data_IF_095615550861
#
_entry.id   IF_095615550861
#
_cell.length_a   1.000
_cell.length_b   1.000
_cell.length_c   1.000
_cell.angle_alpha   90.00
_cell.angle_beta   90.00
_cell.angle_gamma   90.00
#
_symmetry.space_group_name_H-M   'P 1'
#
loop_
_entity.id
_entity.type
_entity.pdbx_description
1 polymer ?
#
# COMPACT_ATOMS: atom_id res chain seq x y z
N UNK A 1 -13.61 -19.80 -24.62
CA UNK A 1 -12.91 -21.31 -24.50
C UNK A 1 -13.90 -22.56 -24.87
N UNK A 2 -14.90 -22.70 -23.50
CA UNK A 2 -15.73 -23.79 -23.85
C UNK A 2 -17.27 -23.50 -25.04
N UNK A 3 -17.20 -22.12 -24.74
CA UNK A 3 -18.14 -21.71 -25.68
C UNK A 3 -18.05 -22.05 -27.46
N UNK A 4 -16.76 -21.98 -27.61
CA UNK A 4 -15.89 -22.17 -28.66
C UNK A 4 -16.26 -23.83 -29.35
N UNK A 5 -15.71 -24.25 -28.52
CA UNK A 5 -15.77 -25.34 -28.42
C UNK A 5 -17.35 -26.21 -28.84
N UNK A 6 -18.12 -25.86 -27.78
CA UNK A 6 -19.52 -26.16 -28.16
C UNK A 6 -20.12 -25.42 -29.62
N UNK A 7 -19.53 -24.50 -29.93
CA UNK A 7 -19.98 -23.64 -31.20
C UNK A 7 -19.88 -24.77 -32.50
N UNK A 8 -18.51 -24.99 -32.58
CA UNK A 8 -17.46 -26.08 -33.45
C UNK A 8 -18.35 -27.31 -33.69
N UNK A 9 -18.60 -27.79 -32.18
CA UNK A 9 -19.34 -28.94 -31.99
C UNK A 9 -20.62 -29.41 -32.40
N UNK A 10 -21.24 -27.98 -32.56
CA UNK A 10 -23.19 -28.07 -32.84
C UNK A 10 -23.44 -28.59 -34.53
N UNK A 11 -24.07 -29.26 -34.33
CA UNK A 11 -24.71 -30.04 -35.53
C UNK A 11 -25.15 -28.96 -36.31
N UNK A 12 -26.38 -28.09 -35.55
CA UNK A 12 -27.46 -28.29 -36.38
C UNK A 12 -27.26 -25.94 -36.46
N UNK A 13 -27.79 -25.63 -37.12
CA UNK A 13 -28.48 -24.15 -37.17
C UNK A 13 -28.42 -23.68 -36.32
N UNK A 14 -29.62 -24.20 -35.65
CA UNK A 14 -30.22 -23.94 -34.20
C UNK A 14 -29.07 -23.65 -32.98
N UNK A 15 -28.79 -24.64 -32.79
CA UNK A 15 -27.34 -25.02 -31.82
C UNK A 15 -26.23 -24.19 -31.69
N UNK A 16 -25.50 -24.01 -33.39
CA UNK A 16 -24.69 -22.83 -34.02
C UNK A 16 -25.29 -21.18 -33.00
N UNK A 17 -26.77 -20.99 -33.98
CA UNK A 17 -27.26 -19.30 -33.47
C UNK A 17 -27.35 -19.57 -32.24
N UNK A 18 -27.53 -20.38 -30.82
CA UNK A 18 -27.63 -20.49 -29.94
C UNK A 18 -26.65 -19.88 -28.98
N UNK A 19 -25.57 -20.93 -29.37
CA UNK A 19 -24.18 -20.61 -28.63
C UNK A 19 -23.60 -19.25 -29.25
N UNK A 20 -23.44 -18.74 -30.26
CA UNK A 20 -23.03 -17.67 -30.78
C UNK A 20 -23.77 -16.27 -30.00
N UNK A 21 -25.14 -16.64 -29.60
CA UNK A 21 -25.91 -15.63 -28.85
C UNK A 21 -25.19 -15.70 -27.50
N UNK A 22 -25.12 -16.55 -26.78
CA UNK A 22 -24.40 -16.87 -25.58
C UNK A 22 -22.91 -15.96 -25.31
N UNK A 23 -22.32 -16.81 -26.39
CA UNK A 23 -20.77 -16.28 -27.00
C UNK A 23 -21.21 -14.48 -26.85
N UNK A 24 -21.57 -13.68 -27.62
CA UNK A 24 -21.97 -12.46 -27.76
C UNK A 24 -22.06 -11.88 -26.46
N UNK A 25 -23.22 -12.15 -25.50
CA UNK A 25 -23.50 -12.24 -24.18
C UNK A 25 -21.84 -11.94 -23.13
N UNK A 26 -21.24 -13.43 -23.34
CA UNK A 26 -20.32 -13.56 -22.72
C UNK A 26 -18.82 -12.53 -22.69
N UNK A 27 -18.66 -12.18 -24.41
CA UNK A 27 -17.83 -11.21 -24.51
C UNK A 27 -18.10 -9.66 -23.94
N UNK A 28 -19.44 -9.49 -23.93
CA UNK A 28 -19.69 -8.30 -23.58
C UNK A 28 -19.69 -7.98 -21.97
N UNK A 29 -19.98 -9.35 -21.40
CA UNK A 29 -19.75 -9.63 -19.90
C UNK A 29 -18.26 -9.70 -19.29
N UNK A 30 -17.80 -10.25 -20.16
CA UNK A 30 -15.91 -10.37 -20.52
C UNK A 30 -15.56 -8.97 -20.32
N UNK A 31 -15.54 -7.97 -21.07
CA UNK A 31 -14.83 -6.59 -20.88
C UNK A 31 -15.64 -5.87 -19.98
N UNK A 32 -16.27 -6.05 -18.93
CA UNK A 32 -17.37 -5.64 -17.95
C UNK A 32 -15.96 -5.83 -16.71
N UNK A 33 -15.36 -7.49 -16.99
CA UNK A 33 -14.40 -7.78 -16.21
C UNK A 33 -12.70 -7.83 -15.96
N UNK A 34 -12.58 -7.31 -17.33
CA UNK A 34 -10.95 -7.45 -17.77
C UNK A 34 -11.02 -7.22 -19.19
N UNK A 35 -10.51 -5.68 -18.94
CA UNK A 35 -10.05 -5.19 -21.16
C UNK A 35 -9.35 -6.10 -21.94
N UNK A 36 -8.30 -6.86 -21.38
CA UNK A 36 -7.56 -7.50 -21.94
C UNK A 36 -8.04 -8.77 -22.52
N UNK A 37 -9.55 -8.97 -22.32
CA UNK A 37 -10.00 -9.73 -23.53
C UNK A 37 -10.37 -9.82 -24.71
N UNK A 38 -10.66 -8.55 -24.88
CA UNK A 38 -10.49 -8.04 -26.07
C UNK A 38 -9.41 -8.75 -27.05
N UNK A 39 -8.21 -8.97 -27.10
CA UNK A 39 -7.05 -9.74 -27.56
C UNK A 39 -8.19 -11.14 -27.95
N UNK A 40 -8.88 -12.14 -27.01
CA UNK A 40 -9.52 -13.06 -27.74
C UNK A 40 -10.79 -12.65 -28.20
N UNK A 41 -11.41 -11.89 -28.04
CA UNK A 41 -12.55 -11.44 -28.63
C UNK A 41 -12.76 -11.33 -30.21
N UNK A 42 -11.18 -10.12 -30.94
CA UNK A 42 -10.64 -9.94 -31.53
C UNK A 42 -10.34 -11.13 -33.03
N UNK A 43 -10.01 -11.97 -32.08
CA UNK A 43 -9.65 -13.84 -32.93
C UNK A 43 -10.97 -14.21 -33.30
N UNK A 44 -12.07 -14.55 -31.65
CA UNK A 44 -12.96 -16.00 -31.95
C UNK A 44 -13.80 -15.04 -32.73
N UNK A 45 -14.75 -13.91 -32.84
CA UNK A 45 -15.45 -12.94 -33.07
C UNK A 45 -15.60 -13.13 -34.96
N UNK A 46 -14.67 -13.07 -35.32
CA UNK A 46 -14.34 -13.19 -36.75
C UNK A 46 -14.52 -14.37 -37.19
N UNK A 47 -13.58 -14.93 -36.64
CA UNK A 47 -13.73 -16.62 -36.66
C UNK A 47 -15.39 -17.37 -36.86
N UNK A 48 -15.82 -16.83 -35.81
CA UNK A 48 -17.41 -17.23 -35.80
C UNK A 48 -18.14 -16.47 -36.70
N UNK A 49 -17.72 -15.24 -37.23
CA UNK A 49 -18.76 -15.08 -38.48
C UNK A 49 -18.12 -15.36 -39.58
N UNK A 50 -17.00 -15.81 -39.96
CA UNK A 50 -16.63 -16.35 -40.82
C UNK A 50 -17.41 -18.00 -40.76
N UNK A 51 -17.53 -18.86 -40.09
CA UNK A 51 -17.51 -20.13 -39.77
C UNK A 51 -19.26 -19.96 -40.23
N UNK A 52 -20.33 -18.81 -39.61
CA UNK A 52 -21.78 -18.84 -40.15
C UNK A 52 -22.47 -18.21 -41.12
N UNK A 53 -20.87 -17.24 -41.85
CA UNK A 53 -20.80 -17.02 -42.95
C UNK A 53 -20.57 -18.36 -44.64
N UNK A 54 -20.02 -19.26 -43.74
CA UNK A 54 -19.39 -20.46 -44.75
C UNK A 54 -20.87 -21.27 -44.77
N UNK A 55 -21.52 -21.44 -43.60
CA UNK A 55 -22.68 -22.48 -43.57
C UNK A 55 -23.97 -21.53 -43.85
N UNK A 56 -23.50 -20.85 -44.47
CA UNK A 56 -25.00 -19.76 -44.71
C UNK A 56 -26.02 -19.49 -43.71
N UNK A 57 -25.59 -19.36 -42.68
CA UNK A 57 -26.50 -18.60 -41.67
C UNK A 57 -26.30 -17.46 -41.32
N UNK A 58 -25.08 -16.74 -41.82
CA UNK A 58 -24.88 -15.20 -41.50
C UNK A 58 -26.11 -14.15 -42.36
N UNK A 59 -26.77 -13.77 -41.50
CA UNK A 59 -27.48 -12.54 -41.99
C UNK A 59 -27.38 -11.57 -41.56
N UNK A 60 -28.18 -10.08 -42.00
CA UNK A 60 -28.40 -8.97 -41.25
C UNK A 60 -28.93 -8.96 -39.94
N UNK A 61 -30.09 -9.89 -40.08
CA UNK A 61 -30.86 -10.01 -38.80
C UNK A 61 -30.01 -10.74 -37.85
N UNK A 62 -29.33 -11.80 -38.25
CA UNK A 62 -28.23 -12.62 -37.34
C UNK A 62 -27.38 -11.45 -36.46
N UNK A 63 -26.78 -10.85 -37.29
CA UNK A 63 -25.96 -10.06 -36.79
C UNK A 63 -26.16 -8.91 -35.96
N UNK A 64 -27.31 -8.39 -36.37
CA UNK A 64 -28.34 -7.68 -35.36
C UNK A 64 -28.08 -8.38 -34.48
N UNK A 65 -29.07 -9.17 -34.05
CA UNK A 65 -29.25 -10.19 -32.50
C UNK A 65 -27.91 -10.59 -31.76
N UNK A 66 -26.83 -10.86 -32.87
CA UNK A 66 -25.44 -10.93 -32.07
C UNK A 66 -24.94 -9.56 -31.30
N UNK A 67 -25.14 -8.48 -31.65
CA UNK A 67 -24.63 -7.34 -31.62
C UNK A 67 -25.76 -6.41 -30.10
N UNK A 68 -26.95 -7.10 -29.80
CA UNK A 68 -28.05 -7.60 -28.96
C UNK A 68 -27.75 -7.65 -27.79
N UNK A 69 -27.28 -9.11 -27.85
CA UNK A 69 -26.87 -10.20 -26.87
C UNK A 69 -25.27 -8.97 -26.44
N UNK A 70 -24.54 -9.09 -27.21
CA UNK A 70 -23.23 -8.32 -26.79
C UNK A 70 -23.12 -7.27 -26.10
N UNK A 71 -24.17 -6.29 -26.17
CA UNK A 71 -24.89 -4.72 -25.81
C UNK A 71 -25.33 -5.22 -24.36
N UNK A 72 -26.52 -6.31 -24.60
CA UNK A 72 -26.78 -6.78 -23.43
C UNK A 72 -25.88 -7.15 -22.18
N UNK A 73 -24.25 -8.17 -22.72
CA UNK A 73 -23.82 -8.08 -21.80
C UNK A 73 -22.78 -6.75 -21.10
N UNK A 74 -22.91 -5.60 -21.81
CA UNK A 74 -22.21 -4.62 -21.45
C UNK A 74 -23.01 -3.48 -20.23
N UNK A 75 -24.49 -4.03 -20.35
CA UNK A 75 -25.19 -3.36 -19.04
C UNK A 75 -24.34 -3.21 -17.66
N UNK A 76 -23.43 -4.37 -16.86
CA UNK A 76 -22.91 -3.95 -15.95
C UNK A 76 -22.08 -2.21 -15.72
N UNK A 77 -21.84 -1.96 -16.94
CA UNK A 77 -21.27 -0.84 -16.84
C UNK A 77 -22.28 0.36 -16.85
N UNK A 78 -23.64 -0.01 -16.89
CA UNK A 78 -24.33 1.33 -16.86
C UNK A 78 -24.74 1.65 -15.07
N UNK A 79 -24.13 0.57 -14.47
CA UNK A 79 -24.05 1.50 -13.17
C UNK A 79 -23.06 2.24 -12.66
N UNK A 80 -21.79 2.72 -13.17
CA UNK A 80 -20.82 3.67 -12.47
C UNK A 80 -21.48 5.32 -13.75
N UNK A 81 -22.16 5.68 -14.64
CA UNK A 81 -22.41 6.62 -14.83
C UNK A 81 -24.04 6.91 -13.89
N UNK A 82 -25.01 5.76 -13.25
CA UNK A 82 -25.84 5.75 -12.64
C UNK A 82 -25.54 6.07 -10.92
N UNK A 83 -24.79 5.51 -10.40
CA UNK A 83 -23.50 5.69 -9.12
C UNK A 83 -23.06 6.94 -9.29
N UNK A 84 -22.55 7.29 -10.07
CA UNK A 84 -21.63 8.74 -10.47
C UNK A 84 -22.82 9.98 -10.47
N UNK A 85 -23.65 9.67 -10.56
CA UNK A 85 -25.07 10.64 -10.61
C UNK A 85 -25.51 10.27 -9.22
N UNK A 86 -25.93 9.64 -8.94
CA UNK A 86 -26.16 9.83 -7.86
C UNK A 86 -25.23 9.68 -6.38
N UNK A 87 -24.28 9.98 -6.75
CA UNK A 87 -23.33 9.92 -5.84
C UNK A 87 -23.15 8.88 -4.43
N UNK A 88 -23.81 7.93 -4.88
CA UNK A 88 -23.58 7.01 -3.76
C UNK A 88 -22.49 6.13 -3.75
N UNK A 89 -21.40 5.73 -4.44
CA UNK A 89 -20.16 4.75 -4.53
C UNK A 89 -19.25 6.30 -3.66
N UNK A 90 -19.24 6.01 -2.98
CA UNK A 90 -17.72 6.68 -1.97
C UNK A 90 -16.50 6.39 -2.38
N UNK A 91 -16.14 5.59 -3.56
CA UNK A 91 -15.33 5.22 -3.80
C UNK A 91 -15.42 5.50 -5.71
N UNK A 92 -14.90 6.19 -6.65
CA UNK A 92 -14.88 5.77 -7.81
C UNK A 92 -13.55 6.21 -8.32
N UNK A 93 -13.32 5.78 -9.69
CA UNK A 93 -11.89 5.98 -10.61
C UNK A 93 -12.51 7.03 -11.60
N UNK A 94 -12.44 8.13 -11.50
CA UNK A 94 -12.98 9.36 -12.20
C UNK A 94 -14.18 9.84 -11.81
N UNK A 95 -14.60 10.86 -13.09
CA UNK A 95 -16.26 11.22 -12.83
C UNK A 95 -16.78 11.12 -14.54
N UNK A 96 -17.80 9.42 -14.21
CA UNK A 96 -18.39 9.12 -14.81
C UNK A 96 -19.78 9.95 -15.23
N UNK A 97 -20.36 10.42 -14.27
CA UNK A 97 -21.42 11.63 -14.63
C UNK A 97 -21.57 12.23 -16.08
N UNK A 98 -20.84 12.14 -16.92
CA UNK A 98 -20.91 13.02 -18.04
C UNK A 98 -20.32 11.40 -19.18
N UNK A 99 -21.15 11.63 -20.47
CA UNK A 99 -20.56 10.57 -21.90
C UNK A 99 -19.22 10.59 -21.66
N UNK A 100 -18.10 11.79 -21.38
CA UNK A 100 -16.85 12.12 -21.99
C UNK A 100 -15.53 11.42 -20.42
N UNK A 101 -16.39 11.50 -19.18
CA UNK A 101 -16.30 10.79 -18.27
C UNK A 101 -16.11 9.56 -18.07
N UNK A 102 -17.18 9.16 -18.61
CA UNK A 102 -17.49 7.51 -18.32
C UNK A 102 -16.73 6.72 -20.04
N UNK A 103 -16.37 7.48 -21.03
CA UNK A 103 -15.36 7.23 -22.19
C UNK A 103 -14.44 7.30 -21.76
N UNK A 104 -13.91 8.30 -20.96
CA UNK A 104 -12.18 8.37 -20.23
C UNK A 104 -12.11 7.49 -19.71
N UNK A 105 -13.31 6.96 -17.81
CA UNK A 105 -13.17 5.68 -17.56
C UNK A 105 -13.23 4.27 -18.57
N UNK A 106 -13.88 4.20 -19.57
CA UNK A 106 -14.19 3.05 -20.19
C UNK A 106 -13.32 2.54 -20.84
N UNK A 107 -12.17 3.40 -21.30
CA UNK A 107 -11.08 3.81 -22.51
C UNK A 107 -10.05 3.60 -21.52
N UNK A 108 -9.87 3.72 -20.42
CA UNK A 108 -8.98 3.05 -19.24
C UNK A 108 -7.79 4.38 -19.45
N UNK A 109 -8.42 5.78 -20.02
CA UNK A 109 -7.28 7.21 -20.38
C UNK A 109 -6.74 7.30 -19.20
N UNK A 110 -7.27 7.11 -17.87
CA UNK A 110 -6.00 7.77 -16.93
C UNK A 110 -5.39 6.66 -16.40
N UNK A 111 -5.36 5.58 -16.82
CA UNK A 111 -4.32 4.43 -16.89
C UNK A 111 -3.16 4.58 -17.47
N UNK A 112 -3.47 5.33 -19.32
CA UNK A 112 -2.96 5.06 -20.38
C UNK A 112 -3.58 3.99 -21.11
N UNK A 113 -4.13 4.51 -21.82
CA UNK A 113 -5.11 3.43 -22.70
C UNK A 113 -4.76 2.19 -23.09
N UNK A 114 -3.23 2.46 -23.39
CA UNK A 114 -2.32 1.20 -24.02
C UNK A 114 -1.04 0.60 -23.25
N UNK A 115 -1.52 1.49 -21.88
CA UNK A 115 -0.90 1.00 -20.85
C UNK A 115 -1.02 0.09 -19.77
N UNK A 116 -0.41 -1.00 -19.69
CA UNK A 116 -0.98 -2.36 -19.39
C UNK A 116 -0.73 -2.28 -17.59
N UNK A 117 0.83 -1.72 -17.48
CA UNK A 117 0.89 -1.03 -16.32
C UNK A 117 1.93 0.38 -16.62
N UNK A 118 1.68 1.07 -15.54
CA UNK A 118 2.82 2.48 -15.32
C UNK A 118 3.76 2.47 -14.44
N UNK A 119 4.81 1.49 -15.06
CA UNK A 119 6.24 1.10 -14.44
C UNK A 119 7.09 2.38 -14.65
N UNK A 120 8.62 2.38 -14.13
CA UNK A 120 9.22 3.40 -13.90
C UNK A 120 10.44 2.62 -15.53
N UNK A 121 10.19 1.35 -15.88
CA UNK A 121 10.64 0.94 -16.42
C UNK A 121 9.66 0.26 -17.46
N UNK A 122 9.28 0.72 -18.57
CA UNK A 122 8.58 0.36 -19.32
C UNK A 122 8.95 -1.02 -19.98
N UNK A 123 7.72 -2.07 -20.35
CA UNK A 123 8.59 -3.37 -21.14
C UNK A 123 7.56 -2.55 -22.46
N UNK A 124 7.75 -3.03 -23.58
CA UNK A 124 7.25 -2.32 -24.99
C UNK A 124 5.98 -2.72 -24.97
N UNK A 125 5.24 -2.87 -25.89
CA UNK A 125 3.80 -3.11 -26.23
C UNK A 125 3.88 -4.13 -26.58
N UNK A 126 4.93 -4.44 -27.37
CA UNK A 126 5.20 -5.29 -28.52
C UNK A 126 5.59 -6.96 -27.73
N UNK A 127 6.24 -6.27 -26.25
CA UNK A 127 6.76 -7.44 -25.33
C UNK A 127 5.91 -8.15 -24.82
N UNK A 128 4.87 -7.06 -24.62
CA UNK A 128 3.51 -7.08 -23.43
C UNK A 128 2.69 -7.99 -24.44
N UNK A 129 2.31 -7.90 -25.70
CA UNK A 129 1.42 -8.81 -26.84
C UNK A 129 2.38 -9.77 -26.80
N UNK A 130 3.45 -9.73 -27.18
CA UNK A 130 4.49 -11.32 -27.34
C UNK A 130 4.07 -12.17 -25.76
N UNK A 131 4.02 -11.40 -24.75
CA UNK A 131 4.16 -12.48 -23.60
C UNK A 131 2.42 -12.67 -23.43
N UNK A 132 1.13 -12.19 -24.13
CA UNK A 132 -0.09 -12.31 -23.74
C UNK A 132 -0.25 -13.14 -25.06
N UNK A 133 0.37 -13.60 -26.38
CA UNK A 133 -0.04 -14.28 -27.31
C UNK A 133 0.85 -15.78 -26.75
N UNK A 134 2.12 -15.67 -26.07
CA UNK A 134 2.64 -16.80 -25.69
C UNK A 134 2.19 -17.03 -24.77
N UNK A 135 1.15 -16.87 -23.75
CA UNK A 135 0.03 -16.62 -21.98
C UNK A 135 -0.49 -17.78 -23.44
N UNK A 136 -1.38 -17.23 -24.03
CA UNK A 136 -2.80 -17.29 -24.63
C UNK A 136 -2.32 -19.07 -25.38
N UNK A 137 -1.41 -19.03 -26.20
CA UNK A 137 -0.82 -20.23 -26.72
C UNK A 137 -0.59 -21.68 -25.65
N UNK A 138 0.11 -21.35 -24.00
CA UNK A 138 0.08 -21.96 -23.66
C UNK A 138 -0.71 -22.38 -22.38
N UNK A 139 -1.93 -21.53 -22.25
CA UNK A 139 -3.35 -21.84 -21.92
C UNK A 139 -4.06 -22.46 -22.48
N UNK A 140 -3.95 -22.45 -23.81
CA UNK A 140 -4.75 -22.94 -24.86
C UNK A 140 -4.54 -24.27 -25.12
N UNK A 141 -3.48 -25.14 -24.70
CA UNK A 141 -2.78 -26.26 -24.86
C UNK A 141 -3.74 -27.31 -23.64
N UNK A 142 -4.07 -28.07 -23.78
CA UNK A 142 -4.80 -29.27 -23.03
C UNK A 142 -4.06 -29.55 -22.14
N UNK A 143 -2.86 -29.73 -22.20
CA UNK A 143 -2.13 -30.11 -21.01
C UNK A 143 -1.93 -29.27 -19.49
N UNK A 144 -2.02 -27.87 -20.08
CA UNK A 144 -1.97 -26.88 -19.15
C UNK A 144 -3.29 -26.64 -18.47
N UNK A 145 -4.46 -26.87 -18.89
CA UNK A 145 -6.36 -27.06 -18.74
C UNK A 145 -5.79 -27.99 -17.62
N UNK A 146 -5.48 -29.29 -18.10
CA UNK A 146 -5.52 -30.65 -17.22
C UNK A 146 -5.01 -30.15 -16.14
N UNK A 147 -3.89 -29.53 -16.39
CA UNK A 147 -3.02 -29.43 -14.88
C UNK A 147 -3.63 -28.33 -13.83
N UNK A 148 -4.39 -27.40 -15.07
CA UNK A 148 -4.50 -26.07 -13.94
C UNK A 148 -6.16 -26.47 -13.55
N UNK A 149 -7.01 -27.30 -13.77
CA UNK A 149 -7.86 -28.37 -13.66
C UNK A 149 -7.24 -29.15 -12.42
N UNK A 150 -6.34 -29.51 -12.21
CA UNK A 150 -5.77 -30.60 -11.69
C UNK A 150 -4.99 -29.86 -9.99
N UNK A 151 -4.34 -28.84 -10.32
CA UNK A 151 -3.62 -27.75 -9.91
C UNK A 151 -5.07 -26.93 -9.02
N UNK A 152 -5.93 -26.44 -9.22
CA UNK A 152 -7.22 -26.47 -8.65
C UNK A 152 -7.74 -27.36 -7.61
N UNK A 153 -8.35 -28.45 -8.11
CA UNK A 153 -8.25 -29.59 -7.22
C UNK A 153 -7.24 -30.11 -6.26
N UNK A 154 -5.79 -29.82 -6.30
CA UNK A 154 -5.12 -30.20 -5.84
C UNK A 154 -4.46 -29.03 -4.83
N UNK A 155 -4.74 -27.78 -4.87
CA UNK A 155 -4.23 -26.66 -4.14
C UNK A 155 -5.02 -26.22 -3.38
N UNK A 156 -6.53 -26.19 -3.90
CA UNK A 156 -7.77 -25.18 -3.44
C UNK A 156 -7.80 -25.67 -2.22
N UNK A 157 -7.77 -26.00 -1.32
CA UNK A 157 -7.84 -26.54 0.39
C UNK A 157 -6.57 -26.11 1.24
N UNK A 158 -5.65 -26.18 1.15
CA UNK A 158 -4.49 -25.95 1.94
C UNK A 158 -3.89 -24.29 1.87
N UNK A 159 -3.57 -23.47 0.60
CA UNK A 159 -2.84 -22.80 0.00
C UNK A 159 -3.88 -21.70 -0.52
N UNK A 160 -5.11 -21.91 -0.87
CA UNK A 160 -6.20 -20.91 -1.26
C UNK A 160 -7.37 -20.92 -0.09
N UNK A 161 -7.56 -21.43 0.93
CA UNK A 161 -7.92 -21.35 2.71
C UNK A 161 -7.40 -19.97 3.09
N UNK A 162 -7.70 -19.49 3.35
CA UNK A 162 -7.58 -18.25 4.02
C UNK A 162 -8.63 -17.93 4.81
N UNK A 163 -9.68 -18.37 5.17
CA UNK A 163 -10.75 -18.64 6.15
C UNK A 163 -10.35 -18.16 7.19
N UNK A 164 -8.75 -18.49 7.88
CA UNK A 164 -8.53 -18.15 9.22
C UNK A 164 -7.66 -17.03 9.31
N UNK A 165 -7.04 -15.96 8.30
CA UNK A 165 -6.07 -15.14 7.82
C UNK A 165 -6.85 -14.03 8.17
N UNK A 166 -6.86 -13.24 9.02
CA UNK A 166 -6.69 -11.77 9.40
C UNK A 166 -6.28 -11.31 9.74
N UNK A 167 -4.95 -11.19 9.06
CA UNK A 167 -3.53 -10.33 9.19
C UNK A 167 -3.99 -8.84 8.58
N UNK A 168 -4.62 -8.50 8.06
CA UNK A 168 -4.89 -7.04 7.37
C UNK A 168 -6.05 -6.61 8.01
N UNK A 169 -6.93 -7.36 8.65
CA UNK A 169 -8.28 -7.12 9.44
C UNK A 169 -7.53 -6.77 10.66
N UNK A 170 -6.23 -7.53 11.07
CA UNK A 170 -6.16 -7.03 12.58
C UNK A 170 -4.86 -5.19 12.28
N UNK A 171 -4.55 -5.61 11.02
CA UNK A 171 -3.49 -4.09 10.78
C UNK A 171 -4.58 -3.24 10.75
N UNK A 172 -5.96 -3.39 10.17
CA UNK A 172 -6.49 -2.03 10.03
C UNK A 172 -7.32 -1.93 11.21
N UNK A 173 -7.94 -2.72 12.01
CA UNK A 173 -8.44 -2.42 13.67
C UNK A 173 -7.37 -1.50 14.86
N UNK A 174 -5.92 -2.30 14.47
CA UNK A 174 -5.00 -1.82 15.44
C UNK A 174 -5.08 -0.23 14.72
N UNK A 175 -4.41 0.24 13.57
CA UNK A 175 -4.24 1.43 13.58
C UNK A 175 -5.40 2.21 13.29
N UNK A 176 -6.86 2.05 13.33
CA UNK A 176 -8.24 2.67 13.63
C UNK A 176 -8.31 2.85 14.73
N UNK A 177 -8.07 1.68 15.64
CA UNK A 177 -8.42 2.28 17.56
C UNK A 177 -7.07 2.95 18.11
N UNK A 178 -5.89 2.95 17.13
CA UNK A 178 -5.08 3.78 17.62
C UNK A 178 -4.79 5.19 17.66
N UNK A 179 -5.97 5.83 16.69
CA UNK A 179 -6.10 7.61 16.66
C UNK A 179 -7.25 7.94 17.51
N UNK A 180 -6.98 9.39 18.25
CA UNK A 180 -8.64 10.10 18.76
C UNK A 180 -9.39 10.11 18.06
N UNK A 181 -10.49 10.59 18.90
CA UNK A 181 -11.77 10.95 18.66
C UNK A 181 -11.81 11.95 17.40
N UNK A 182 -12.72 11.75 16.12
CA UNK A 182 -12.63 13.10 15.17
C UNK A 182 -11.42 13.44 14.55
N UNK A 183 -10.29 12.79 14.34
CA UNK A 183 -9.27 12.49 13.72
C UNK A 183 -9.44 12.06 11.91
N UNK A 184 -8.61 12.76 11.65
CA UNK A 184 -7.83 13.20 10.23
C UNK A 184 -7.01 11.72 9.42
N UNK A 185 -6.77 10.72 9.10
CA UNK A 185 -5.85 10.47 8.39
C UNK A 185 -5.59 10.12 7.03
N UNK A 186 -5.12 10.68 6.64
CA UNK A 186 -4.13 11.03 5.06
C UNK A 186 -3.88 9.62 4.75
N UNK A 187 -4.34 8.78 4.22
CA UNK A 187 -4.50 7.82 3.35
C UNK A 187 -3.31 7.69 2.29
N UNK A 188 -1.93 6.62 2.41
CA UNK A 188 -0.70 6.47 1.33
C UNK A 188 -0.82 5.44 0.64
N UNK A 189 -1.02 4.87 -0.49
CA UNK A 189 -0.34 3.45 -0.87
C UNK A 189 -2.04 2.27 -0.75
N UNK A 190 -1.84 1.43 -1.60
CA UNK A 190 -2.59 0.39 -1.59
C UNK A 190 -3.07 -0.55 0.10
N UNK A 191 -1.45 -0.65 0.94
CA UNK A 191 -1.91 -1.64 1.94
C UNK A 191 -3.59 -0.56 3.10
N UNK A 192 -2.95 0.67 3.84
CA UNK A 192 -4.07 1.48 4.54
C UNK A 192 -5.10 1.36 3.99
N UNK A 193 -4.61 2.39 2.33
CA UNK A 193 -5.82 2.50 1.54
C UNK A 193 -6.99 2.11 1.85
N UNK A 194 -7.00 0.56 1.38
CA UNK A 194 -8.05 -0.72 0.71
C UNK A 194 -8.61 -1.49 2.47
N UNK A 195 -7.39 -1.51 3.04
CA UNK A 195 -7.59 -2.13 4.08
C UNK A 195 -8.40 -0.96 5.32
N UNK A 196 -7.79 0.18 5.55
CA UNK A 196 -8.96 1.10 6.62
C UNK A 196 -10.22 1.50 5.66
N UNK A 197 -10.51 1.49 4.26
CA UNK A 197 -11.33 2.30 3.72
C UNK A 197 -12.67 1.13 3.91
N UNK A 198 -11.91 -0.53 3.76
CA UNK A 198 -12.98 -1.55 4.22
C UNK A 198 -13.52 -1.62 5.50
N UNK A 199 -12.70 -1.53 6.55
CA UNK A 199 -13.13 -1.44 7.89
C UNK A 199 -14.20 -0.49 8.24
N UNK A 200 -13.60 1.11 8.40
CA UNK A 200 -14.49 1.97 8.11
C UNK A 200 -15.66 1.99 7.71
N UNK A 201 -15.75 1.92 6.13
CA UNK A 201 -17.30 1.59 5.15
C UNK A 201 -17.84 1.18 4.85
N UNK A 202 -17.52 -0.14 4.80
CA UNK A 202 -17.58 -1.42 4.78
C UNK A 202 -18.15 -2.19 6.29
N UNK A 203 -17.42 -2.51 7.18
CA UNK A 203 -18.25 -2.72 8.44
C UNK A 203 -18.33 -2.14 9.36
N UNK A 204 -18.35 -0.18 8.86
CA UNK A 204 -18.70 0.67 10.27
C UNK A 204 -18.22 1.54 10.87
N UNK A 205 -16.15 1.37 11.33
CA UNK A 205 -15.72 0.54 12.42
C UNK A 205 -15.44 2.58 12.03
N UNK A 206 -15.41 3.14 13.59
CA UNK A 206 -14.77 4.66 14.04
C UNK A 206 -15.44 5.39 12.93
N UNK A 207 -17.23 5.72 12.70
CA UNK A 207 -17.51 6.54 11.94
C UNK A 207 -17.38 7.86 12.24
N UNK A 208 -16.46 7.96 13.15
CA UNK A 208 -15.82 9.38 13.82
C UNK A 208 -15.25 10.11 12.80
N UNK A 209 -13.90 9.06 12.78
CA UNK A 209 -12.53 9.54 11.51
C UNK A 209 -12.64 9.72 9.94
N UNK A 210 -11.99 10.70 9.58
CA UNK A 210 -12.05 10.68 8.17
C UNK A 210 -10.75 10.43 7.53
N UNK A 211 -11.24 9.61 6.24
CA UNK A 211 -10.06 9.12 5.64
C UNK A 211 -9.74 9.98 4.34
N UNK A 212 -8.49 10.37 4.14
CA UNK A 212 -8.58 11.44 2.89
C UNK A 212 -7.19 10.70 2.23
N UNK A 213 -7.62 10.33 1.08
CA UNK A 213 -6.26 9.55 -0.02
C UNK A 213 -5.73 10.49 -0.36
N UNK A 214 -4.05 10.66 0.21
CA UNK A 214 -3.11 11.69 -0.68
C UNK A 214 -2.82 12.08 -1.88
N UNK A 215 -2.80 10.60 -2.77
CA UNK A 215 -2.55 10.41 -3.98
C UNK A 215 -3.96 10.78 -4.81
N UNK A 216 -4.90 10.65 -4.53
CA UNK A 216 -6.28 10.79 -4.99
C UNK A 216 -6.13 12.33 -5.30
N UNK A 217 -6.29 13.09 -4.20
CA UNK A 217 -6.43 14.69 -4.32
C UNK A 217 -5.30 15.29 -5.58
N UNK A 218 -4.30 14.33 -5.72
CA UNK A 218 -3.75 15.41 -7.19
C UNK A 218 -4.92 15.09 -8.19
N UNK A 219 -5.82 14.31 -8.36
CA UNK A 219 -6.53 14.32 -9.67
C UNK A 219 -7.75 15.33 -9.87
N UNK A 220 -7.93 15.83 -10.69
CA UNK A 220 -9.41 16.59 -10.73
C UNK A 220 -10.37 16.67 -10.62
N UNK A 221 -10.76 14.95 -10.77
CA UNK A 221 -12.04 14.67 -10.77
C UNK A 221 -12.25 14.38 -8.81
N UNK A 222 -11.20 13.96 -8.12
CA UNK A 222 -11.33 13.52 -6.39
C UNK A 222 -12.39 14.34 -5.71
N UNK A 223 -11.78 15.65 -5.40
CA UNK A 223 -12.15 16.24 -4.56
C UNK A 223 -13.64 17.13 -4.99
N UNK A 224 -13.90 17.59 -6.09
CA UNK A 224 -15.06 17.35 -6.64
C UNK A 224 -16.46 16.68 -5.94
N UNK A 225 -16.36 15.32 -6.02
CA UNK A 225 -16.68 14.10 -5.66
C UNK A 225 -16.33 13.81 -4.10
N UNK A 226 -16.00 13.40 -3.95
CA UNK A 226 -15.03 12.56 -2.63
C UNK A 226 -15.01 14.06 -0.94
N UNK A 227 -15.24 15.34 -1.49
CA UNK A 227 -15.53 15.94 -0.42
C UNK A 227 -16.71 15.89 0.34
N UNK A 228 -18.12 15.80 -0.47
CA UNK A 228 -18.95 15.73 0.04
C UNK A 228 -19.35 14.39 1.03
N UNK A 229 -17.98 13.24 0.82
CA UNK A 229 -18.43 12.33 1.23
C UNK A 229 -17.64 12.26 2.86
N UNK A 230 -17.26 13.36 3.15
CA UNK A 230 -16.15 13.83 3.92
C UNK A 230 -16.32 15.41 5.05
N UNK A 231 -17.75 15.24 5.52
CA UNK A 231 -18.45 16.70 6.18
C UNK A 231 -17.88 17.22 7.04
N UNK A 232 -16.65 16.57 7.79
CA UNK A 232 -15.70 16.71 8.89
C UNK A 232 -14.41 17.53 8.50
N UNK A 233 -14.05 17.42 7.15
CA UNK A 233 -13.03 17.95 6.88
C UNK A 233 -13.23 19.24 6.08
N UNK A 234 -12.30 20.15 5.84
CA UNK A 234 -12.73 21.39 5.00
C UNK A 234 -11.44 21.51 4.27
N UNK A 235 -11.69 21.47 2.74
CA UNK A 235 -10.72 21.40 1.87
C UNK A 235 -10.30 23.01 1.30
N UNK A 236 -9.38 23.58 1.03
CA UNK A 236 -9.24 25.12 0.94
C UNK A 236 -9.39 25.29 -0.97
N UNK A 237 -9.21 23.94 -1.30
CA UNK A 237 -9.64 24.09 -2.69
C UNK A 237 -9.81 23.06 -3.75
N UNK A 238 -10.11 22.54 -4.63
CA UNK A 238 -10.96 21.81 -5.34
C UNK A 238 -9.27 20.48 -6.24
N UNK A 239 -8.42 20.50 -5.72
CA UNK A 239 -7.42 19.93 -6.01
C UNK A 239 -5.34 20.21 -5.53
N UNK A 240 -4.84 18.77 -4.57
CA UNK A 240 -4.21 19.34 -3.97
C UNK A 240 -2.55 19.22 -5.20
N UNK A 241 -2.15 20.77 -4.91
CA UNK A 241 -0.89 21.23 -5.55
C UNK A 241 0.19 21.73 -4.17
N UNK A 242 1.45 21.42 -4.83
CA UNK A 242 2.59 22.24 -3.74
C UNK A 242 2.37 23.67 -4.10
N UNK A 243 1.91 24.10 -5.31
CA UNK A 243 1.77 25.37 -6.15
C UNK A 243 0.55 25.95 -5.74
N UNK A 244 -0.02 26.79 -4.61
CA UNK A 244 -1.52 27.39 -5.12
C UNK A 244 -1.84 28.07 -6.35
N UNK A 245 -2.76 27.93 -6.61
CA UNK A 245 -3.28 29.06 -7.79
C UNK A 245 -4.69 28.33 -8.75
N UNK A 246 -4.73 29.00 -9.18
CA UNK A 246 -5.96 28.83 -10.32
C UNK A 246 -5.58 27.78 -11.66
N UNK A 247 -5.82 26.56 -12.26
CA UNK A 247 -5.30 25.65 -13.09
C UNK A 247 -6.20 26.33 -14.18
N UNK A 248 -5.57 26.18 -15.17
CA UNK A 248 -6.40 26.70 -16.85
C UNK A 248 -8.02 26.03 -16.74
N UNK A 249 -8.08 24.77 -15.94
CA UNK A 249 -9.04 24.26 -16.06
C UNK A 249 -10.33 24.79 -14.91
N UNK A 250 -10.02 26.07 -14.50
CA UNK A 250 -10.17 26.44 -13.64
C UNK A 250 -10.59 26.18 -12.03
N UNK A 251 -9.93 25.03 -11.84
CA UNK A 251 -9.51 23.89 -10.47
C UNK A 251 -8.83 25.56 -9.80
N UNK A 252 -9.05 25.55 -8.68
CA UNK A 252 -8.61 25.94 -7.07
C UNK A 252 -7.24 25.01 -6.77
N UNK A 253 -6.27 25.46 -7.06
CA UNK A 253 -5.33 24.18 -5.89
C UNK A 253 -5.23 24.93 -4.57
N UNK A 254 -4.69 23.80 -3.94
CA UNK A 254 -4.10 24.42 -2.30
C UNK A 254 -3.38 23.35 -1.85
N UNK A 255 -2.31 23.92 -0.98
CA UNK A 255 -1.00 22.96 -0.40
C UNK A 255 -1.44 21.91 0.72
N UNK A 256 -0.52 21.31 1.15
CA UNK A 256 -0.79 20.46 2.64
C UNK A 256 -0.42 21.32 3.38
N UNK A 257 0.34 22.28 3.72
CA UNK A 257 0.28 23.59 4.75
C UNK A 257 -1.15 24.02 5.02
N UNK A 258 -1.60 24.87 4.11
CA UNK A 258 -2.98 25.36 4.25
C UNK A 258 -3.72 24.19 4.47
N UNK A 259 -4.27 22.98 3.78
CA UNK A 259 -4.97 21.77 4.31
C UNK A 259 -4.83 21.86 5.62
N UNK A 260 -3.80 21.81 6.36
CA UNK A 260 -3.69 21.65 7.87
C UNK A 260 -4.21 23.04 8.37
N UNK A 261 -4.04 24.38 8.37
CA UNK A 261 -4.10 25.25 8.59
C UNK A 261 -5.82 25.55 9.11
N UNK A 262 -5.89 25.32 7.92
CA UNK A 262 -7.90 25.03 7.77
C UNK A 262 -8.66 23.67 8.86
N UNK A 263 -7.71 23.01 9.10
CA UNK A 263 -8.07 22.07 9.47
C UNK A 263 -7.70 21.81 11.19
N UNK A 264 -7.08 22.44 11.77
CA UNK A 264 -6.06 22.56 12.38
C UNK A 264 -6.20 22.34 14.09
N UNK A 265 -7.81 22.13 14.20
CA UNK A 265 -8.66 21.37 15.43
C UNK A 265 -8.84 19.92 15.49
N UNK A 266 -8.95 19.44 14.32
CA UNK A 266 -8.45 18.36 14.52
C UNK A 266 -7.07 17.57 14.09
N UNK A 267 -6.83 16.67 14.65
CA UNK A 267 -5.70 15.87 14.88
C UNK A 267 -5.17 15.32 13.41
N UNK A 268 -4.45 15.24 12.62
CA UNK A 268 -3.82 14.52 11.17
C UNK A 268 -3.09 13.75 11.27
N UNK A 269 -3.12 12.70 10.44
CA UNK A 269 -2.44 11.45 10.92
C UNK A 269 -1.96 10.88 9.47
N UNK A 270 -0.32 10.42 9.21
CA UNK A 270 -0.42 10.08 7.72
C UNK A 270 -0.10 8.63 8.30
N UNK A 271 -0.56 7.47 7.69
CA UNK A 271 -0.23 6.04 7.25
C UNK A 271 0.83 5.68 6.37
N UNK A 272 1.68 5.18 6.81
CA UNK A 272 2.93 4.73 6.06
C UNK A 272 3.15 5.75 4.99
N UNK A 273 3.48 6.90 6.00
CA UNK A 273 4.29 8.13 5.44
C UNK A 273 3.22 9.62 4.87
N UNK A 274 3.83 9.82 4.36
CA UNK A 274 3.76 11.28 3.66
C UNK A 274 4.23 11.60 2.16
N UNK A 275 3.38 12.23 1.30
CA UNK A 275 3.55 12.50 -0.31
C UNK A 275 4.71 13.29 0.01
N UNK A 276 5.75 12.80 -0.77
CA UNK A 276 6.86 13.90 -0.95
C UNK A 276 7.12 14.97 -1.72
N UNK A 277 6.17 15.01 -2.71
CA UNK A 277 5.75 15.97 -3.60
C UNK A 277 5.23 17.33 -3.16
N UNK A 278 5.16 17.44 -2.01
CA UNK A 278 4.78 18.16 -1.00
C UNK A 278 5.39 19.19 0.37
N UNK A 279 6.60 19.65 0.33
CA UNK A 279 7.19 20.35 1.51
C UNK A 279 6.57 21.23 2.57
N UNK A 280 5.47 22.02 1.42
CA UNK A 280 4.83 22.90 2.17
C UNK A 280 4.80 23.41 4.05
N UNK A 281 4.06 22.11 4.05
CA UNK A 281 3.88 21.48 5.74
C UNK A 281 5.28 21.28 6.31
N UNK A 282 6.09 21.69 6.41
CA UNK A 282 7.40 21.09 7.14
C UNK A 282 7.95 22.85 7.83
N UNK A 283 6.97 23.40 6.86
CA UNK A 283 7.55 25.16 7.37
C UNK A 283 6.93 25.32 8.69
N UNK A 284 6.07 24.80 9.04
CA UNK A 284 5.34 24.95 11.13
C UNK A 284 4.78 23.66 11.30
N UNK A 285 4.80 22.46 10.46
CA UNK A 285 4.83 21.11 11.13
C UNK A 285 6.04 20.43 11.23
N UNK A 286 5.66 19.04 11.92
CA UNK A 286 6.69 18.26 12.37
C UNK A 286 5.80 16.70 12.38
N UNK A 287 6.54 15.68 11.83
CA UNK A 287 6.18 14.01 12.02
C UNK A 287 6.48 14.10 13.43
N UNK A 288 5.85 13.49 14.43
CA UNK A 288 5.70 12.50 15.39
C UNK A 288 5.78 11.02 15.52
N UNK A 289 6.03 10.21 15.83
CA UNK A 289 6.12 8.88 15.38
C UNK A 289 4.85 8.25 16.36
N UNK A 290 3.68 7.80 15.46
CA UNK A 290 2.31 6.81 15.94
C UNK A 290 2.29 5.43 15.41
N UNK A 291 3.40 4.44 15.61
CA UNK A 291 3.44 3.30 15.02
C UNK A 291 3.41 3.24 13.69
N UNK A 292 2.94 2.43 12.79
CA UNK A 292 2.99 2.41 11.59
C UNK A 292 2.63 3.68 11.36
N UNK A 293 1.59 4.48 11.61
CA UNK A 293 1.34 6.01 11.04
C UNK A 293 2.56 7.47 11.65
N UNK A 294 2.54 8.34 11.49
CA UNK A 294 2.92 9.48 12.02
C UNK A 294 2.04 10.62 12.62
N UNK A 295 1.89 11.28 13.43
CA UNK A 295 1.60 12.39 13.55
C UNK A 295 1.87 13.66 12.93
N UNK A 296 0.94 14.71 13.08
CA UNK A 296 1.18 15.86 12.19
C UNK A 296 1.25 16.95 13.49
N UNK A 297 1.78 17.34 14.12
CA UNK A 297 2.05 18.44 15.07
C UNK A 297 2.74 19.53 14.81
N UNK A 298 2.04 20.72 15.31
CA UNK A 298 2.64 21.76 14.78
C UNK A 298 3.93 21.87 15.55
N UNK A 299 4.88 22.72 14.50
CA UNK A 299 5.99 23.35 15.01
C UNK A 299 6.52 24.16 16.53
N UNK A 300 5.10 24.56 17.02
CA UNK A 300 5.14 25.39 18.27
C UNK A 300 4.95 24.64 19.53
N UNK A 301 4.56 23.50 19.52
CA UNK A 301 4.28 22.80 20.26
C UNK A 301 5.69 21.37 20.76
N UNK A 302 6.11 21.93 22.32
CA UNK A 302 7.52 21.25 22.37
C UNK A 302 7.13 19.53 22.74
N UNK A 303 8.21 19.02 22.40
CA UNK A 303 8.54 17.96 22.41
C UNK A 303 8.26 17.04 23.62
N UNK A 304 7.88 16.48 24.34
CA UNK A 304 8.13 15.64 25.63
C UNK A 304 8.14 14.40 25.49
N UNK A 305 9.59 13.36 25.54
CA UNK A 305 9.83 12.38 25.40
C UNK A 305 8.85 11.59 26.48
N UNK A 306 8.98 12.27 27.59
CA UNK A 306 8.09 10.68 28.26
C UNK A 306 6.96 10.44 28.38
N UNK A 307 5.95 11.24 28.36
CA UNK A 307 4.74 11.55 28.16
C UNK A 307 4.60 10.56 26.70
N UNK A 308 5.33 11.05 25.46
CA UNK A 308 5.35 11.06 24.46
C UNK A 308 5.51 9.04 24.29
N UNK A 309 6.32 8.55 24.95
CA UNK A 309 7.20 7.39 25.39
C UNK A 309 5.50 6.58 25.93
N UNK A 310 4.62 7.22 26.93
CA UNK A 310 3.87 6.49 27.50
C UNK A 310 2.81 6.30 26.40
N UNK A 311 2.43 7.43 25.90
CA UNK A 311 1.90 6.77 24.73
C UNK A 311 1.55 5.83 23.74
N UNK A 312 2.49 6.04 23.18
CA UNK A 312 3.13 5.19 22.02
C UNK A 312 3.61 3.57 22.66
N UNK A 313 3.96 3.50 23.80
CA UNK A 313 4.06 2.16 24.38
C UNK A 313 3.99 0.62 24.00
N UNK A 314 3.08 0.97 23.98
CA UNK A 314 1.53 -0.29 23.79
C UNK A 314 0.51 0.08 22.60
N UNK A 315 0.52 0.47 21.69
CA UNK A 315 -0.34 0.98 21.06
C UNK A 315 -1.51 0.47 19.97
N UNK A 316 -0.63 -0.99 20.02
CA UNK A 316 -0.81 -2.40 19.05
C UNK A 316 -1.24 -3.46 19.98
N UNK A 317 -2.24 -4.13 19.79
CA UNK A 317 -2.28 -4.86 20.30
C UNK A 317 -2.11 -6.62 18.87
N UNK A 318 -0.66 -6.10 18.64
CA UNK A 318 -0.15 -6.68 17.69
C UNK A 318 0.57 -8.26 18.41
N UNK A 319 0.02 -9.30 17.67
CA UNK A 319 0.24 -10.99 17.83
C UNK A 319 0.67 -11.94 17.17
N UNK A 320 1.38 -11.48 15.68
CA UNK A 320 1.52 -12.25 14.60
C UNK A 320 3.34 -12.31 14.62
N UNK A 321 3.76 -13.33 14.74
CA UNK A 321 5.09 -13.76 14.53
C UNK A 321 5.72 -12.81 13.19
N UNK A 322 7.43 -12.52 13.86
CA UNK A 322 8.20 -12.16 12.88
C UNK A 322 8.97 -13.12 11.64
N UNK A 323 8.53 -12.71 10.37
CA UNK A 323 8.90 -13.61 8.79
C UNK A 323 8.12 -14.87 8.90
N UNK A 324 6.56 -14.62 9.48
CA UNK A 324 5.65 -15.57 9.45
C UNK A 324 4.88 -15.69 7.86
N UNK A 325 5.14 -14.75 7.33
CA UNK A 325 4.34 -14.96 5.84
C UNK A 325 5.46 -14.72 4.57
N UNK A 326 5.23 -15.47 3.72
CA UNK A 326 5.89 -15.21 2.48
C UNK A 326 5.97 -13.98 2.36
N UNK A 327 7.49 -13.68 1.68
CA UNK A 327 7.82 -12.44 1.85
C UNK A 327 7.33 -11.35 0.61
N UNK A 328 6.63 -12.27 -0.55
CA UNK A 328 5.88 -11.63 -1.36
C UNK A 328 4.59 -11.20 -1.18
N UNK A 329 4.54 -11.64 0.08
CA UNK A 329 2.42 -11.59 0.02
C UNK A 329 2.38 -10.26 1.04
N UNK A 330 1.06 -9.73 0.53
CA UNK A 330 0.60 -8.70 1.28
C UNK A 330 0.86 -8.86 2.79
N UNK A 331 0.40 -10.14 3.30
CA UNK A 331 0.56 -10.14 4.75
C UNK A 331 2.26 -10.07 5.36
N UNK A 332 2.59 -10.40 4.73
CA UNK A 332 4.45 -10.00 4.93
C UNK A 332 4.71 -8.82 5.18
N UNK A 333 4.25 -7.77 4.28
CA UNK A 333 4.29 -6.15 4.16
C UNK A 333 3.52 -5.60 5.15
N UNK A 334 2.22 -6.05 5.84
CA UNK A 334 1.52 -5.80 6.48
C UNK A 334 2.36 -6.08 8.13
N UNK A 335 2.32 -7.21 8.38
CA UNK A 335 3.07 -7.85 9.62
C UNK A 335 4.90 -6.96 9.64
N UNK A 336 5.38 -6.60 8.70
CA UNK A 336 6.82 -5.88 8.53
C UNK A 336 6.79 -4.46 9.14
N UNK A 337 5.41 -3.88 8.88
CA UNK A 337 4.94 -2.33 8.83
C UNK A 337 4.80 -2.38 10.66
N UNK A 338 3.75 -3.49 11.16
CA UNK A 338 3.82 -3.40 12.41
C UNK A 338 4.92 -3.67 13.72
N UNK A 339 5.78 -5.07 12.46
CA UNK A 339 7.39 -4.59 13.86
C UNK A 339 7.85 -3.57 13.66
N UNK A 340 8.44 -2.87 12.55
CA UNK A 340 8.79 -1.96 12.22
C UNK A 340 8.33 -0.25 12.97
N UNK A 341 7.14 -0.45 13.24
CA UNK A 341 6.29 0.64 14.11
C UNK A 341 6.53 0.73 15.54
N UNK A 342 7.04 -0.67 16.08
CA UNK A 342 7.50 -0.91 17.45
C UNK A 342 9.15 0.55 18.25
N UNK A 343 9.78 0.68 16.54
CA UNK A 343 10.98 1.43 16.55
C UNK A 343 10.71 2.89 15.99
N UNK A 344 9.64 3.10 16.02
CA UNK A 344 9.78 3.99 15.51
C UNK A 344 9.96 5.12 16.41
N UNK A 345 8.96 4.97 17.74
CA UNK A 345 9.60 6.36 18.87
C UNK A 345 10.82 6.08 19.44
N UNK A 346 11.78 5.72 19.63
CA UNK A 346 12.89 5.34 20.26
C UNK A 346 13.85 6.20 18.97
N UNK A 347 13.65 5.44 17.56
CA UNK A 347 14.26 6.01 16.61
C UNK A 347 14.40 7.50 16.62
N UNK A 348 13.14 7.79 16.30
CA UNK A 348 12.81 9.54 16.39
C UNK A 348 13.73 10.35 17.61
N UNK A 349 13.22 9.86 18.73
CA UNK A 349 14.07 10.07 20.14
C UNK A 349 15.56 10.33 20.21
N UNK A 350 16.15 9.58 19.41
CA UNK A 350 17.52 9.30 19.09
C UNK A 350 18.07 10.08 18.22
N UNK A 351 16.85 10.25 17.08
CA UNK A 351 17.72 11.36 16.12
C UNK A 351 17.21 12.49 16.21
N UNK A 352 16.67 13.10 17.27
CA UNK A 352 16.00 14.35 17.86
C UNK A 352 17.83 14.61 18.72
N UNK A 353 18.25 13.86 19.43
CA UNK A 353 19.25 14.04 20.12
C UNK A 353 20.74 14.16 19.25
N UNK A 354 20.44 13.79 18.00
CA UNK A 354 21.61 13.95 17.10
C UNK A 354 21.29 14.88 16.69
N UNK A 355 20.52 15.12 15.96
CA UNK A 355 20.03 16.49 15.23
C UNK A 355 19.92 17.87 15.47
N UNK A 356 19.21 17.85 17.11
CA UNK A 356 18.67 19.05 17.28
C UNK A 356 20.15 20.16 18.22
N UNK A 357 19.98 21.37 18.24
CA UNK A 357 20.87 22.24 19.42
C UNK A 357 20.28 22.32 20.64
N UNK A 358 20.98 21.47 21.16
CA UNK A 358 20.11 20.93 22.48
C UNK A 358 21.63 20.56 23.62
N UNK A 359 21.36 21.49 24.52
CA UNK A 359 22.16 21.60 25.63
C UNK A 359 22.60 19.76 25.75
N UNK A 360 23.98 19.57 26.40
CA UNK A 360 24.49 18.49 26.42
C UNK A 360 23.52 17.15 27.57
N UNK A 361 23.34 17.61 28.17
CA UNK A 361 22.30 17.28 29.47
C UNK A 361 21.49 16.35 28.80
N UNK A 362 20.52 17.48 27.70
CA UNK A 362 19.45 16.88 27.58
C UNK A 362 19.67 15.88 26.45
N UNK A 363 20.69 16.14 25.51
CA UNK A 363 21.17 14.93 24.64
C UNK A 363 21.57 13.78 25.41
N UNK A 364 22.02 13.82 26.57
CA UNK A 364 22.24 12.47 27.36
C UNK A 364 21.08 11.99 28.27
N UNK A 365 19.93 12.47 28.44
CA UNK A 365 18.83 12.06 28.60
C UNK A 365 18.18 11.57 27.50
N UNK A 366 17.58 11.97 26.19
CA UNK A 366 17.00 11.74 25.30
C UNK A 366 17.64 10.14 24.26
N UNK A 367 19.35 10.22 24.59
CA UNK A 367 19.80 8.88 24.20
C UNK A 367 19.45 7.77 25.08
N UNK A 368 19.61 8.33 26.95
CA UNK A 368 19.18 7.46 27.71
C UNK A 368 17.67 6.55 27.48
N UNK A 369 16.85 7.68 27.21
CA UNK A 369 15.19 7.20 26.82
C UNK A 369 15.28 5.75 25.51
N UNK A 370 16.04 6.35 24.39
CA UNK A 370 16.33 5.59 23.60
C UNK A 370 16.95 4.69 23.49
N UNK A 371 17.85 4.37 24.01
CA UNK A 371 18.42 3.35 24.86
C UNK A 371 17.66 2.22 25.60
N UNK A 372 17.37 2.56 26.63
CA UNK A 372 15.95 1.62 27.38
C UNK A 372 15.07 1.25 26.64
N UNK A 373 14.35 2.10 25.63
CA UNK A 373 13.45 1.57 24.93
C UNK A 373 13.81 0.64 23.92
N UNK A 374 15.35 0.58 23.15
CA UNK A 374 15.53 -0.47 22.61
C UNK A 374 15.98 -1.88 22.96
N UNK A 375 16.67 -0.97 23.80
CA UNK A 375 16.76 -2.33 25.09
C UNK A 375 15.89 -3.49 25.17
N UNK A 376 14.68 -2.99 26.01
CA UNK A 376 13.34 -3.48 26.16
C UNK A 376 12.90 -4.28 24.88
N UNK A 377 12.64 -3.69 24.00
CA UNK A 377 12.23 -3.93 22.34
C UNK A 377 13.24 -5.00 21.91
N UNK A 378 13.93 -4.89 21.89
CA UNK A 378 15.31 -6.04 21.12
C UNK A 378 14.83 -7.35 22.43
N UNK A 379 15.15 -7.18 23.46
CA UNK A 379 15.19 -8.78 24.44
C UNK A 379 13.97 -8.92 24.88
N UNK A 380 12.97 -8.39 24.68
CA UNK A 380 11.47 -8.70 24.65
C UNK A 380 11.03 -10.21 23.29
N UNK A 381 11.57 -9.93 22.64
CA UNK A 381 11.57 -11.14 21.72
C UNK A 381 12.38 -11.96 20.63
N UNK A 382 12.25 -12.62 20.66
CA UNK A 382 13.14 -14.07 20.05
C UNK A 382 13.74 -13.68 18.77
N UNK A 383 12.50 -13.44 17.68
CA UNK A 383 12.95 -13.50 16.49
C UNK A 383 12.36 -11.85 16.00
N UNK A 384 12.87 -11.10 15.44
CA UNK A 384 12.82 -9.57 14.93
C UNK A 384 13.70 -9.09 13.84
N UNK A 385 13.29 -8.28 13.14
CA UNK A 385 14.20 -7.40 12.20
C UNK A 385 15.24 -7.11 12.46
N UNK A 386 16.22 -7.56 11.52
CA UNK A 386 17.69 -7.15 11.96
C UNK A 386 18.45 -6.13 12.27
N UNK A 387 17.77 -5.43 11.62
CA UNK A 387 17.94 -3.62 11.65
C UNK A 387 17.53 -3.13 13.18
N UNK A 388 17.35 -3.93 13.89
CA UNK A 388 16.72 -3.69 15.47
C UNK A 388 17.82 -3.67 16.02
N UNK A 389 19.15 -4.69 16.01
CA UNK A 389 20.14 -4.83 16.21
C UNK A 389 21.08 -4.04 16.34
N UNK A 390 21.37 -3.20 14.72
CA UNK A 390 21.88 -1.99 14.35
C UNK A 390 21.50 -0.79 15.00
N UNK A 391 20.56 -0.60 15.21
CA UNK A 391 20.10 0.55 15.94
C UNK A 391 20.04 0.49 17.75
N UNK A 392 19.81 -0.84 18.10
CA UNK A 392 20.33 -0.67 19.67
C UNK A 392 21.70 -0.77 19.46
N UNK A 393 22.77 -1.53 18.99
CA UNK A 393 24.18 -1.11 19.32
C UNK A 393 24.57 0.14 19.21
N UNK A 394 24.40 1.43 18.10
CA UNK A 394 24.43 2.25 17.77
C UNK A 394 23.97 3.11 18.85
N UNK A 395 22.91 2.63 19.88
CA UNK A 395 22.27 3.42 20.71
C UNK A 395 22.62 3.44 22.10
N UNK A 396 23.31 1.96 22.22
CA UNK A 396 24.54 1.55 23.30
C UNK A 396 25.88 2.56 22.96
N UNK A 397 26.53 2.91 22.09
CA UNK A 397 27.45 3.52 21.64
C UNK A 397 27.61 4.60 21.89
N UNK A 398 26.60 5.64 21.96
CA UNK A 398 26.24 6.98 22.01
C UNK A 398 25.88 7.54 24.08
N UNK A 399 25.20 6.36 24.31
CA UNK A 399 25.63 6.65 25.47
C UNK A 399 26.78 6.03 26.61
N UNK A 400 27.66 5.12 25.83
CA UNK A 400 28.98 5.00 26.19
C UNK A 400 29.59 6.27 26.32
N UNK A 401 29.78 6.85 25.19
CA UNK A 401 30.65 8.40 25.01
C UNK A 401 30.14 9.60 25.66
N UNK A 402 28.84 9.66 25.85
CA UNK A 402 28.48 10.46 27.22
C UNK A 402 28.66 10.57 28.60
N UNK A 403 28.81 8.93 28.36
CA UNK A 403 29.15 8.90 30.45
C UNK A 403 28.97 9.34 31.68
N UNK A 404 27.54 9.74 31.44
CA UNK A 404 26.43 9.94 32.09
C UNK A 404 24.96 9.28 32.49
N UNK A 405 25.51 8.72 31.58
CA UNK A 405 24.27 7.54 32.16
C UNK A 405 24.56 6.75 33.35
N UNK A 406 25.02 6.26 34.13
CA UNK A 406 24.98 5.45 35.37
C UNK A 406 25.25 3.88 34.57
N UNK A 407 24.95 3.81 33.27
CA UNK A 407 25.07 2.46 32.47
C UNK A 407 26.99 2.10 32.81
N UNK A 408 27.25 0.62 33.20
CA UNK A 408 28.46 0.32 33.41
C UNK A 408 28.68 0.55 31.53
N UNK A 409 29.72 1.00 31.60
CA UNK A 409 30.81 1.12 30.39
C UNK A 409 31.07 -0.65 29.85
N UNK A 410 31.61 -1.63 30.51
CA UNK A 410 32.14 -2.40 30.20
C UNK A 410 30.50 -3.59 29.49
N UNK A 411 29.35 -3.36 30.10
CA UNK A 411 28.13 -3.65 29.63
C UNK A 411 27.61 -3.27 28.23
N UNK A 412 28.01 -1.64 28.15
CA UNK A 412 27.90 -1.08 27.15
C UNK A 412 28.44 -1.69 25.29
N UNK A 413 29.82 -1.37 26.14
CA UNK A 413 30.76 -2.29 25.16
C UNK A 413 30.50 -3.73 24.47
N UNK A 414 30.12 -4.66 25.60
CA UNK A 414 30.13 -6.00 25.29
C UNK A 414 28.55 -6.03 24.26
N UNK A 415 27.49 -5.51 24.69
CA UNK A 415 25.98 -4.80 24.05
C UNK A 415 26.53 -5.05 22.52
N UNK A 416 27.07 -3.30 22.62
CA UNK A 416 27.55 -3.23 20.84
C UNK A 416 28.10 -3.69 20.43
N UNK A 417 29.05 -4.25 20.57
CA UNK A 417 30.05 -5.41 19.68
C UNK A 417 29.05 -6.90 19.96
N UNK A 418 28.10 -7.35 20.49
CA UNK A 418 27.41 -8.32 20.26
C UNK A 418 26.42 -7.94 19.31
N UNK A 419 25.43 -6.89 19.65
CA UNK A 419 24.36 -6.43 18.42
C UNK A 419 24.99 -6.15 17.16
N UNK A 420 26.22 -5.90 17.05
CA UNK A 420 26.78 -5.74 15.76
C UNK A 420 27.08 -6.87 14.62
N UNK A 421 27.72 -7.57 15.50
CA UNK A 421 27.73 -8.91 14.92
C UNK A 421 26.24 -9.44 14.54
N UNK A 422 25.48 -9.88 15.20
CA UNK A 422 24.12 -10.21 15.09
C UNK A 422 23.57 -9.50 13.88
N UNK A 423 23.90 -8.40 13.62
CA UNK A 423 23.46 -7.41 12.62
C UNK A 423 24.18 -8.12 11.33
N UNK A 424 25.62 -7.76 11.68
CA UNK A 424 26.69 -8.44 10.42
C UNK A 424 26.02 -9.65 9.96
N UNK A 425 25.97 -10.62 10.43
CA UNK A 425 25.20 -12.02 10.70
C UNK A 425 24.11 -12.10 9.61
N UNK A 426 23.14 -11.49 9.78
CA UNK A 426 21.39 -11.34 9.29
C UNK A 426 21.59 -10.54 8.14
N UNK A 427 22.12 -9.37 7.95
CA UNK A 427 21.98 -7.98 7.09
C UNK A 427 23.44 -8.20 5.46
N UNK A 428 23.35 -9.43 5.50
CA UNK A 428 24.44 -9.52 4.35
C UNK A 428 24.56 -8.75 3.17
N UNK A 429 23.36 -7.81 2.98
CA UNK A 429 23.43 -7.16 1.91
C UNK A 429 23.98 -5.83 2.11
N UNK A 430 23.86 -5.16 3.00
CA UNK A 430 24.54 -3.71 3.65
C UNK A 430 25.01 -3.14 3.45
N UNK A 431 25.43 -1.83 2.31
CA UNK A 431 26.71 -0.99 1.89
C UNK A 431 27.23 -0.81 3.43
N UNK A 432 26.70 -0.57 4.26
CA UNK A 432 27.54 -0.06 5.83
C UNK A 432 28.38 -1.22 5.94
N UNK A 433 28.18 -2.53 6.33
CA UNK A 433 29.22 -3.81 6.52
C UNK A 433 30.44 -3.47 6.60
N UNK A 434 31.26 -2.40 5.99
CA UNK A 434 32.27 -2.38 5.78
C UNK A 434 32.79 -1.66 6.82
N UNK A 435 32.25 -0.78 7.19
CA UNK A 435 32.15 0.21 8.19
C UNK A 435 32.06 -0.46 9.40
N UNK A 436 31.23 -1.45 9.84
CA UNK A 436 30.60 -1.55 10.58
C UNK A 436 31.78 -2.48 10.99
N UNK A 437 32.22 -3.41 10.24
CA UNK A 437 33.92 -4.39 10.32
C UNK A 437 34.41 -3.94 11.19
N UNK A 438 35.07 -2.33 10.92
CA UNK A 438 36.04 -1.80 10.94
C UNK A 438 35.70 -0.62 12.34
N UNK A 439 34.49 -0.86 12.99
CA UNK A 439 33.63 -0.14 14.39
C UNK A 439 34.12 -1.58 15.26
N UNK A 440 34.02 -2.69 14.57
CA UNK A 440 33.75 -3.69 15.26
C UNK A 440 35.05 -4.15 16.07
N UNK A 441 36.26 -3.97 15.23
CA UNK A 441 37.87 -4.04 15.61
C UNK A 441 38.16 -3.22 16.40
N UNK A 442 37.49 -1.90 16.31
CA UNK A 442 38.25 -0.62 17.45
C UNK A 442 37.15 -0.96 18.46
N UNK A 443 36.10 -1.42 18.74
CA UNK A 443 35.60 -1.95 20.17
C UNK A 443 36.02 -2.75 20.93
N UNK A 444 36.55 -4.15 19.98
CA UNK A 444 37.34 -5.29 20.43
C UNK A 444 38.31 -4.86 21.11
N UNK A 445 39.10 -3.84 20.74
CA UNK A 445 40.26 -3.34 21.58
C UNK A 445 40.25 -2.89 22.47
N UNK A 446 39.07 -2.23 22.27
CA UNK A 446 38.61 -0.93 23.81
C UNK A 446 38.09 -1.55 25.24
N UNK A 447 37.31 -3.06 24.75
CA UNK A 447 36.68 -3.52 25.84
C UNK A 447 37.66 -4.47 26.75
N UNK A 448 38.87 -4.93 25.32
CA UNK A 448 39.90 -5.87 26.02
C UNK A 448 40.75 -5.09 27.00
N UNK A 449 41.22 -3.38 26.27
CA UNK A 449 41.46 -2.33 27.44
C UNK A 449 41.59 -2.09 28.75
N UNK A 450 40.53 -2.05 28.69
CA UNK A 450 38.79 -1.79 30.17
C UNK A 450 38.95 -2.93 31.13
N UNK A 451 38.92 -4.42 30.38
CA UNK A 451 39.34 -5.29 31.21
C UNK A 451 40.33 -5.56 32.12
N UNK A 452 41.31 -5.27 31.11
CA UNK A 452 43.03 -5.38 31.71
C UNK A 452 43.28 -4.28 32.70
N UNK A 453 42.42 -3.03 32.76
CA UNK A 453 42.71 -1.63 34.07
C UNK A 453 41.92 -1.98 35.23
N UNK A 454 40.64 -3.49 34.71
CA UNK A 454 39.98 -3.83 36.08
C UNK A 454 40.86 -4.44 36.55
N UNK A 455 41.93 -5.84 35.75
CA UNK A 455 42.05 -6.76 36.75
C UNK A 455 43.54 -6.29 37.12
N UNK A 456 44.10 -5.24 37.10
CA UNK A 456 44.92 -4.40 37.88
C UNK A 456 44.41 -3.24 39.16
#
# INVERSE_FOLDING_TARGET
>A
MALTVHFEEAATAQERSKVSKIGAFCCGLSLCNQHTIVLYVLCIVPWILFQLLKEKELSLGALWKLGLYFSAGLLPYAYLPVSSYLNQARWTWGDQTTLLGFLTHFLREEYGTFSLAKSEVGSSMSEILLSQMTNMRTELSFNIQALAVWANVCLARNICDQSTNYVIDKFAKNLLASVPHDAIILLRGDLPGNSLRYMHYCEGLRPDISLVDQEMMTYEWYLPKMAKHLPGVKFPGNRWNPVEGILPSGMVTFNLYHFLEINKQKETFVCIGIHEGDPTWKKNYSLWPWGSCDKLVSSEIVFNPEEWIKLTRNMYNWTEEYGRFDPSSWESVANEEMWQARMKTPFFIFNLAETASLPSSVKAQLYTHAYSLYKEIVYLQKEHPANWHKNYAIACERVLRLREGGADPEVLLSETIRHFRLYTQKARNDPQLADISVALKHLRKELQSLRNRRNV
#
